data_IF_724780589365
#
_entry.id   IF_724780589365
#
_cell.length_a   1.000
_cell.length_b   1.000
_cell.length_c   1.000
_cell.angle_alpha   90.00
_cell.angle_beta   90.00
_cell.angle_gamma   90.00
#
_symmetry.space_group_name_H-M   'P 1'
#
loop_
_entity.id
_entity.type
_entity.pdbx_description
1 polymer ?
#
# COMPACT_ATOMS: atom_id res chain seq x y z
N UNK A 1 -12.35 9.73 -7.34
CA UNK A 1 -11.18 9.00 -6.61
C UNK A 1 -10.07 9.05 -7.73
N UNK A 2 -8.80 9.38 -6.76
CA UNK A 2 -7.64 10.06 -7.82
C UNK A 2 -7.37 8.75 -8.80
N UNK A 3 -6.99 7.70 -8.64
CA UNK A 3 -6.97 6.20 -9.19
C UNK A 3 -7.49 6.44 -10.75
N UNK A 4 -9.30 7.26 -10.83
CA UNK A 4 -9.83 6.75 -12.13
C UNK A 4 -9.56 7.97 -12.92
N UNK A 5 -8.96 9.41 -12.44
CA UNK A 5 -8.60 10.70 -12.97
C UNK A 5 -7.14 10.24 -13.85
N UNK A 6 -6.20 9.43 -12.89
CA UNK A 6 -4.60 9.16 -13.34
C UNK A 6 -4.98 7.66 -14.40
N UNK A 7 -5.96 7.09 -14.07
CA UNK A 7 -6.17 6.34 -14.78
C UNK A 7 -4.98 4.90 -15.34
N UNK A 8 -3.65 4.92 -14.56
CA UNK A 8 -2.54 4.45 -14.83
C UNK A 8 -2.57 3.06 -14.17
N UNK A 9 -3.64 2.67 -13.32
CA UNK A 9 -4.13 1.49 -12.54
C UNK A 9 -5.40 1.55 -11.77
N UNK A 10 -5.52 0.07 -11.15
CA UNK A 10 -6.56 -0.22 -10.61
C UNK A 10 -6.28 0.15 -8.85
N UNK A 11 -7.37 0.70 -7.77
CA UNK A 11 -7.43 0.95 -6.82
C UNK A 11 -8.34 0.29 -6.05
N UNK A 12 -7.88 -0.81 -4.90
CA UNK A 12 -8.53 -1.74 -4.18
C UNK A 12 -8.78 -0.61 -2.82
N UNK A 13 -9.78 -1.44 -1.92
CA UNK A 13 -9.98 -1.52 -0.44
C UNK A 13 -9.78 -2.62 0.21
N UNK A 14 -10.06 -2.54 2.22
CA UNK A 14 -9.86 -3.37 3.07
C UNK A 14 -10.56 -4.41 2.43
N UNK A 15 -11.50 -4.09 1.67
CA UNK A 15 -11.71 -5.91 1.65
C UNK A 15 -11.47 -6.85 0.75
N UNK A 16 -10.47 -6.26 -0.52
CA UNK A 16 -9.35 -7.21 -1.34
C UNK A 16 -8.95 -7.45 -0.16
N UNK A 17 -8.22 -9.52 -0.63
CA UNK A 17 -7.50 -10.01 -0.60
C UNK A 17 -6.42 -10.38 -1.53
N UNK A 18 -5.46 -10.72 -1.34
CA UNK A 18 -4.33 -10.99 -2.01
C UNK A 18 -3.44 -12.09 -2.19
N UNK A 19 -3.21 -13.34 -3.04
CA UNK A 19 -2.11 -13.85 -2.70
C UNK A 19 -0.84 -13.59 -3.30
N UNK A 20 0.18 -13.28 -2.14
CA UNK A 20 1.71 -12.99 -2.49
C UNK A 20 2.51 -14.11 -2.96
N UNK A 21 3.40 -13.61 -3.89
CA UNK A 21 4.55 -14.81 -4.06
C UNK A 21 4.51 -15.81 -3.25
N UNK A 22 4.78 -15.58 -2.30
CA UNK A 22 5.18 -16.52 -0.83
C UNK A 22 4.11 -17.54 -0.12
N UNK A 23 3.01 -17.19 -0.88
CA UNK A 23 1.50 -17.95 -0.86
C UNK A 23 0.89 -17.08 0.55
N UNK A 24 1.45 -16.14 0.97
CA UNK A 24 0.86 -15.56 2.06
C UNK A 24 -0.54 -14.96 1.42
N UNK A 25 -1.69 -14.90 2.39
CA UNK A 25 -2.95 -14.60 1.62
C UNK A 25 -2.90 -13.00 2.99
N UNK A 26 -3.34 -11.43 2.23
CA UNK A 26 -3.08 -10.69 2.66
C UNK A 26 -4.50 -9.86 2.41
N UNK A 27 -4.42 -8.40 2.96
CA UNK A 27 -5.85 -7.42 3.11
C UNK A 27 -5.31 -6.42 3.30
N UNK A 28 -4.45 -5.52 2.54
CA UNK A 28 -4.30 -4.47 3.22
C UNK A 28 -5.19 -3.46 3.12
N UNK A 29 -5.20 -2.13 3.71
CA UNK A 29 -6.07 -0.98 3.57
C UNK A 29 -6.71 -0.29 2.68
N UNK A 30 -5.58 -0.27 1.98
CA UNK A 30 -5.75 0.37 0.47
C UNK A 30 -4.72 -0.27 -0.16
N UNK A 31 -4.61 -1.04 -1.63
CA UNK A 31 -3.77 -0.73 -2.69
C UNK A 31 -4.21 -0.52 -3.87
N UNK A 32 -3.36 -0.62 -4.96
CA UNK A 32 -2.69 -0.04 -5.66
C UNK A 32 -2.34 -1.05 -6.84
N UNK A 33 -2.34 -1.67 -7.94
CA UNK A 33 -2.12 -2.21 -8.98
C UNK A 33 -2.16 -1.29 -10.58
N UNK A 34 -0.76 -1.84 -11.06
CA UNK A 34 -0.51 -0.93 -12.42
C UNK A 34 -1.35 -1.35 -13.09
N UNK A 35 -1.88 -0.82 -14.30
CA UNK A 35 -2.89 -1.55 -15.08
C UNK A 35 -2.32 -2.42 -16.26
N UNK A 36 -1.10 -2.34 -16.36
CA UNK A 36 -0.94 -3.61 -17.13
C UNK A 36 -0.26 -4.90 -16.60
N UNK A 37 -0.30 -4.67 -15.28
CA UNK A 37 -0.32 -6.00 -14.39
C UNK A 37 -1.75 -6.46 -13.93
N UNK A 38 -2.51 -5.26 -13.79
CA UNK A 38 -4.31 -5.87 -13.82
C UNK A 38 -4.77 -6.56 -14.82
N UNK A 39 -4.30 -6.43 -15.69
CA UNK A 39 -4.62 -6.29 -16.87
C UNK A 39 -4.18 -8.19 -17.55
N UNK A 40 -3.17 -8.21 -17.27
CA UNK A 40 -2.49 -9.93 -17.65
C UNK A 40 -3.30 -10.66 -16.54
N UNK A 41 -3.92 -10.60 -15.56
CA UNK A 41 -4.78 -11.47 -14.69
C UNK A 41 -6.03 -12.15 -15.87
N UNK A 42 -6.21 -13.17 -16.09
CA UNK A 42 -7.52 -13.52 -16.13
C UNK A 42 -8.47 -13.00 -15.67
N UNK A 43 -9.71 -13.07 -15.89
CA UNK A 43 -10.84 -12.71 -15.37
C UNK A 43 -11.54 -13.77 -14.19
N UNK A 44 -11.07 -14.58 -13.83
CA UNK A 44 -11.18 -15.81 -12.83
C UNK A 44 -10.26 -15.06 -11.61
N UNK A 45 -8.92 -14.79 -11.77
CA UNK A 45 -7.96 -14.59 -11.10
C UNK A 45 -8.57 -13.07 -10.90
N UNK A 46 -9.36 -11.74 -12.01
CA UNK A 46 -9.80 -10.81 -11.08
C UNK A 46 -11.19 -11.55 -10.11
N UNK A 47 -11.32 -12.06 -10.63
CA UNK A 47 -12.87 -11.96 -9.73
C UNK A 47 -13.09 -13.12 -8.12
N UNK A 48 -11.73 -13.39 -7.66
CA UNK A 48 -11.13 -14.07 -6.74
C UNK A 48 -9.79 -13.21 -6.11
N UNK A 49 -9.06 -13.76 -5.18
CA UNK A 49 -8.08 -13.11 -4.55
C UNK A 49 -6.70 -13.00 -5.62
N UNK A 50 -6.90 -11.98 -6.18
CA UNK A 50 -5.21 -11.68 -7.34
C UNK A 50 -4.27 -12.31 -6.81
N UNK A 51 -3.27 -13.19 -7.45
CA UNK A 51 -2.20 -14.04 -7.20
C UNK A 51 -0.89 -13.08 -7.35
N UNK A 52 -0.79 -12.09 -7.07
CA UNK A 52 -0.22 -11.04 -7.21
C UNK A 52 -0.05 -9.92 -5.63
N UNK A 53 1.24 -9.83 -5.54
CA UNK A 53 1.64 -8.55 -4.41
C UNK A 53 0.47 -7.24 -5.19
N UNK A 54 0.41 -5.67 -4.65
CA UNK A 54 0.23 -5.22 -4.82
C UNK A 54 1.21 -4.11 -5.37
N UNK A 55 1.65 -3.13 -6.73
CA UNK A 55 2.87 -1.98 -6.65
C UNK A 55 2.66 -1.02 -5.53
N UNK A 56 1.52 -0.53 -4.94
CA UNK A 56 1.31 0.28 -4.07
C UNK A 56 0.83 -0.33 -2.78
N UNK A 57 0.94 -0.13 -1.67
CA UNK A 57 0.16 -0.87 -0.30
C UNK A 57 -0.07 0.47 1.15
N UNK A 58 -1.26 0.17 1.09
CA UNK A 58 -1.16 1.23 2.74
C UNK A 58 -1.91 0.32 4.06
N UNK A 59 -0.84 0.67 5.17
CA UNK A 59 -1.60 0.04 6.16
C UNK A 59 -2.14 1.12 7.00
N UNK A 60 -3.11 0.95 8.22
CA UNK A 60 -3.54 2.15 8.95
C UNK A 60 -3.32 1.31 10.13
N UNK A 61 -1.94 1.64 11.25
CA UNK A 61 -2.07 1.48 12.78
C UNK A 61 -2.98 2.25 13.35
N UNK A 62 -4.22 1.10 13.41
CA UNK A 62 -5.15 1.82 15.30
C UNK A 62 -4.71 1.65 16.36
N UNK A 63 -4.86 1.81 17.12
CA UNK A 63 -4.84 2.00 18.49
C UNK A 63 -4.49 0.70 19.48
N UNK A 64 -5.12 -0.60 18.90
CA UNK A 64 -5.60 -1.93 19.18
C UNK A 64 -4.29 -2.69 18.04
N UNK A 65 -3.54 -2.23 17.58
CA UNK A 65 -2.50 -2.73 16.57
C UNK A 65 -0.89 -2.65 16.68
N UNK A 66 -0.23 -4.03 17.01
CA UNK A 66 0.74 -4.00 17.22
C UNK A 66 1.63 -3.13 16.25
N UNK A 67 2.56 -1.97 16.56
CA UNK A 67 3.45 -1.65 15.37
C UNK A 67 4.32 -2.67 14.95
N UNK A 68 4.87 -3.27 15.25
CA UNK A 68 6.34 -4.57 15.06
C UNK A 68 5.60 -5.31 14.17
N UNK A 69 4.30 -5.54 14.34
CA UNK A 69 3.61 -6.45 13.69
C UNK A 69 3.09 -6.14 12.02
N UNK A 70 2.57 -4.99 12.07
CA UNK A 70 2.32 -4.07 10.92
C UNK A 70 3.97 -3.37 10.09
N UNK A 71 5.17 -3.39 10.70
CA UNK A 71 6.30 -3.09 10.23
C UNK A 71 7.06 -4.36 9.64
N UNK A 72 6.68 -5.40 10.08
CA UNK A 72 7.24 -7.00 9.99
C UNK A 72 5.94 -7.21 8.60
N UNK A 73 4.77 -6.96 8.50
CA UNK A 73 4.42 -7.27 7.35
C UNK A 73 4.22 -6.33 6.24
N UNK A 74 4.60 -4.82 6.31
CA UNK A 74 4.93 -4.24 5.75
C UNK A 74 6.68 -4.92 4.75
N UNK A 75 7.04 -4.79 5.19
CA UNK A 75 8.54 -5.68 5.20
C UNK A 75 8.50 -6.70 4.10
N UNK A 76 7.45 -8.09 4.40
CA UNK A 76 6.52 -8.83 3.59
C UNK A 76 6.45 -8.45 2.25
N UNK A 77 5.51 -7.64 2.61
CA UNK A 77 5.16 -6.87 0.56
C UNK A 77 6.54 -6.14 -0.01
N UNK A 78 6.93 -5.60 0.83
CA UNK A 78 8.49 -5.45 -0.31
C UNK A 78 9.20 -6.69 -1.02
N UNK A 79 9.25 -7.24 -0.28
CA UNK A 79 9.77 -8.80 -0.40
C UNK A 79 9.28 -9.79 -1.30
N UNK A 80 8.02 -9.28 -0.96
CA UNK A 80 6.88 -9.75 -2.42
C UNK A 80 6.73 -9.31 -3.56
N UNK A 81 7.17 -7.58 -3.42
CA UNK A 81 7.63 -6.89 -4.91
C UNK A 81 6.39 -5.53 -4.90
N UNK A 82 6.12 -5.29 -3.71
CA UNK A 82 5.38 -3.91 -3.85
C UNK A 82 6.60 -3.02 -3.83
N UNK A 83 6.08 -2.24 -4.52
CA UNK A 83 7.33 -0.91 -5.12
C UNK A 83 7.00 0.21 -3.88
N UNK A 84 5.88 0.64 -3.25
CA UNK A 84 5.93 1.38 -2.11
C UNK A 84 4.93 0.99 -1.22
N UNK A 85 5.40 1.35 0.10
CA UNK A 85 4.13 0.54 1.02
C UNK A 85 4.27 2.07 2.07
N UNK A 86 3.00 2.37 2.55
CA UNK A 86 3.02 3.25 3.74
C UNK A 86 2.39 2.67 5.16
N UNK A 87 2.70 2.73 5.79
CA UNK A 87 2.39 2.64 6.91
C UNK A 87 2.43 3.86 8.09
N UNK A 88 0.80 4.12 7.70
CA UNK A 88 0.33 5.29 8.58
C UNK A 88 -0.22 5.02 10.19
N UNK A 89 0.68 5.73 11.10
CA UNK A 89 0.94 5.75 12.58
C UNK A 89 -0.18 6.70 12.84
N UNK A 90 -1.46 6.38 12.96
CA UNK A 90 -2.51 7.33 13.64
C UNK A 90 -2.21 7.48 15.09
N UNK A 91 -1.34 6.51 15.75
CA UNK A 91 -1.28 7.41 17.37
C UNK A 91 -0.18 8.44 17.32
N UNK A 92 1.23 7.97 16.56
CA UNK A 92 2.26 9.09 16.72
C UNK A 92 2.34 10.04 15.39
N UNK A 93 1.45 9.91 15.07
CA UNK A 93 1.17 10.86 13.70
C UNK A 93 2.14 10.69 13.07
N UNK A 94 2.56 9.52 12.49
CA UNK A 94 3.87 9.30 11.79
C UNK A 94 3.30 8.23 10.74
N UNK A 95 4.38 8.72 9.86
CA UNK A 95 4.27 7.82 8.39
C UNK A 95 6.00 6.79 8.54
N UNK A 96 5.53 5.63 8.63
CA UNK A 96 6.67 5.11 7.53
C UNK A 96 6.64 4.60 5.75
N UNK A 97 7.72 5.30 5.24
CA UNK A 97 7.42 4.48 4.00
C UNK A 97 8.75 3.55 3.78
N UNK A 98 8.17 2.47 3.27
CA UNK A 98 8.72 1.56 2.49
C UNK A 98 9.15 1.41 0.87
N UNK A 99 10.10 1.54 0.55
CA UNK A 99 10.90 0.97 -1.09
C UNK A 99 12.10 0.03 -0.89
N UNK A 100 11.73 -0.79 -2.09
CA UNK A 100 12.28 -1.91 -2.49
C UNK A 100 14.35 -1.56 -2.35
N UNK A 101 15.42 -1.73 -1.41
CA UNK A 101 16.19 -1.62 -1.34
C UNK A 101 16.73 -0.76 -0.76
N UNK A 102 15.84 0.10 0.06
CA UNK A 102 16.14 1.12 0.92
C UNK A 102 15.76 0.93 2.11
N UNK A 103 16.36 1.42 2.82
CA UNK A 103 15.84 1.87 4.63
C UNK A 103 14.77 2.22 4.43
N UNK A 104 13.95 1.97 6.16
CA UNK A 104 12.68 2.33 6.23
C UNK A 104 12.86 3.85 6.61
N UNK A 105 12.05 5.04 5.63
CA UNK A 105 11.95 5.97 5.97
C UNK A 105 10.58 6.32 7.08
N UNK A 106 10.90 7.37 8.66
CA UNK A 106 9.92 7.81 9.21
C UNK A 106 9.70 8.74 8.73
N UNK A 107 8.48 9.59 8.20
CA UNK A 107 8.01 10.83 8.44
C UNK A 107 7.27 11.46 9.39
N UNK A 108 7.95 12.16 10.79
CA UNK A 108 7.05 12.80 11.62
C UNK A 108 6.16 13.87 11.68
N UNK A 109 4.71 13.58 11.47
CA UNK A 109 3.66 14.95 11.90
C UNK A 109 3.95 15.46 10.30
N UNK A 110 4.14 14.49 9.01
CA UNK A 110 4.00 15.45 7.68
C UNK A 110 2.86 15.89 7.07
N UNK A 111 2.92 17.01 6.54
CA UNK A 111 1.53 17.56 5.92
C UNK A 111 1.17 16.87 5.14
N UNK A 112 2.34 16.73 3.96
CA UNK A 112 1.28 16.08 3.04
C UNK A 112 2.45 14.59 2.41
N UNK A 113 2.43 13.10 2.28
CA UNK A 113 3.15 12.42 1.53
C UNK A 113 3.47 11.99 0.16
N UNK A 114 4.57 12.20 -0.62
CA UNK A 114 4.37 11.97 -2.25
C UNK A 114 4.19 10.13 -2.77
N UNK A 115 3.59 9.96 -3.50
CA UNK A 115 3.21 8.67 -4.13
C UNK A 115 5.03 8.53 -4.89
N UNK A 116 5.60 9.68 -5.04
CA UNK A 116 6.97 9.10 -6.54
C UNK A 116 7.75 7.92 -5.70
N UNK A 117 8.35 7.38 -6.80
CA UNK A 117 8.14 7.38 -8.41
C UNK A 117 6.92 6.24 -8.70
N UNK A 118 6.10 5.87 -8.20
CA UNK A 118 5.24 4.99 -8.07
C UNK A 118 3.83 5.06 -8.65
N UNK A 119 3.24 6.31 -7.97
CA UNK A 119 2.22 7.21 -8.30
C UNK A 119 2.45 8.17 -8.44
N UNK A 120 3.01 8.61 -9.93
CA UNK A 120 3.32 9.57 -10.48
C UNK A 120 2.41 10.77 -9.90
N UNK A 121 2.93 12.31 -9.38
CA UNK A 121 2.20 13.23 -9.21
C UNK A 121 1.11 13.52 -8.22
N UNK A 122 1.15 11.96 -7.79
CA UNK A 122 0.30 11.71 -6.34
C UNK A 122 0.69 12.07 -5.01
N UNK A 123 0.00 12.87 -4.24
CA UNK A 123 0.59 13.70 -3.04
C UNK A 123 -0.60 13.88 -2.23
N UNK A 124 -0.99 12.99 -1.16
CA UNK A 124 -1.91 12.69 -0.07
C UNK A 124 -1.69 13.95 1.13
N UNK A 125 -2.76 14.79 1.01
CA UNK A 125 -2.98 15.60 2.08
C UNK A 125 -2.87 14.67 3.57
N UNK A 126 -2.65 14.45 3.99
CA UNK A 126 -2.41 13.19 5.43
C UNK A 126 -2.82 14.14 6.49
N UNK A 127 -2.54 15.75 6.80
CA UNK A 127 -3.25 16.15 7.84
C UNK A 127 -4.64 16.33 8.36
N UNK A 128 -5.30 15.84 7.54
CA UNK A 128 -7.02 15.53 7.45
C UNK A 128 -6.80 14.18 8.27
N UNK A 129 -6.02 13.31 8.34
CA UNK A 129 -6.30 11.88 9.03
C UNK A 129 -5.52 12.14 10.69
N UNK A 130 -4.84 13.30 10.75
CA UNK A 130 -4.46 12.97 12.75
C UNK A 130 -5.54 13.86 12.63
N UNK A 131 -5.55 13.36 14.44
CA UNK A 131 -6.98 14.03 15.03
C UNK A 131 -6.01 15.37 16.55
#
# INVERSE_FOLDING_TARGET
AWVKSDGTGEGFDSSTGFILPNGAERSPDLAWIRLDRWNALSEEERKSFPPLCPDFVVELRSPSDSLRDLQAKMQEYIENGAQLGWLIDLEENGVYVYRPGAEVERLDNPVTVSGEPVLKNFILDIQQLWK
#
